data_IF_640113445228
#
_entry.id   IF_640113445228
#
_cell.length_a   1.000
_cell.length_b   1.000
_cell.length_c   1.000
_cell.angle_alpha   90.00
_cell.angle_beta   90.00
_cell.angle_gamma   90.00
#
_symmetry.space_group_name_H-M   'P 1'
#
loop_
_entity.id
_entity.type
_entity.pdbx_description
1 polymer ?
#
# COMPACT_ATOMS: atom_id res chain seq x y z
N UNK A 1 20.74 6.63 22.98
CA UNK A 1 19.37 6.04 23.18
C UNK A 1 18.19 6.63 22.33
N UNK A 2 17.36 5.60 21.38
CA UNK A 2 16.75 5.47 20.79
C UNK A 2 15.21 6.37 21.52
N UNK A 3 14.58 7.20 21.30
CA UNK A 3 13.84 8.31 21.36
C UNK A 3 12.55 8.51 20.83
N UNK A 4 12.22 8.46 19.45
CA UNK A 4 11.84 8.66 18.45
C UNK A 4 11.27 7.83 17.37
N UNK A 5 9.81 7.94 17.26
CA UNK A 5 9.39 7.18 16.15
C UNK A 5 8.75 8.33 15.24
N UNK A 6 8.20 7.33 13.91
CA UNK A 6 8.20 8.30 12.80
C UNK A 6 6.74 7.73 12.23
N UNK A 7 5.90 7.96 11.88
CA UNK A 7 4.74 7.61 11.31
C UNK A 7 4.45 8.53 10.09
N UNK A 8 4.62 7.47 8.76
CA UNK A 8 3.87 8.11 7.65
C UNK A 8 2.58 7.74 7.41
N UNK A 9 1.85 8.53 7.03
CA UNK A 9 0.58 8.79 6.58
C UNK A 9 0.35 8.80 4.86
N UNK A 10 0.08 7.85 4.08
CA UNK A 10 -0.24 8.28 2.81
C UNK A 10 -1.49 8.38 2.28
N UNK A 11 -2.05 9.24 2.91
CA UNK A 11 -3.30 9.43 1.88
C UNK A 11 -3.30 9.60 0.67
N UNK A 12 -4.65 9.67 0.06
CA UNK A 12 -5.40 10.13 -1.08
C UNK A 12 -5.02 11.34 -1.58
N UNK A 13 -4.71 12.40 -1.02
CA UNK A 13 -4.52 13.91 -1.44
C UNK A 13 -2.74 14.29 -1.36
N UNK A 14 -2.51 13.51 -0.19
CA UNK A 14 -1.32 14.25 0.41
C UNK A 14 -0.88 13.21 1.25
N UNK A 15 1.04 13.56 1.25
CA UNK A 15 1.70 12.63 1.97
C UNK A 15 1.60 13.34 3.61
N UNK A 16 1.61 12.81 4.77
CA UNK A 16 1.76 13.08 5.71
C UNK A 16 2.68 12.65 6.74
N UNK A 17 4.00 13.19 7.69
CA UNK A 17 4.94 12.52 8.40
C UNK A 17 4.35 13.26 9.70
N UNK A 18 4.59 11.88 10.52
CA UNK A 18 4.53 12.89 12.03
C UNK A 18 5.52 12.05 13.11
N UNK A 19 5.66 12.81 13.98
CA UNK A 19 7.20 12.62 14.87
C UNK A 19 6.69 12.36 15.89
N UNK A 20 6.90 11.40 16.76
CA UNK A 20 6.29 11.14 18.26
C UNK A 20 7.63 10.40 19.20
N UNK A 21 7.64 11.01 20.37
CA UNK A 21 8.36 10.49 21.21
C UNK A 21 8.13 9.13 21.69
N UNK A 22 8.92 8.49 22.78
CA UNK A 22 8.96 7.10 22.86
C UNK A 22 7.54 7.16 24.15
N UNK A 23 6.92 8.30 24.79
CA UNK A 23 5.32 8.33 24.96
C UNK A 23 4.18 8.84 24.10
N UNK A 24 4.58 8.40 22.75
CA UNK A 24 3.39 8.97 21.53
C UNK A 24 2.71 10.08 22.16
N UNK A 25 4.11 11.36 22.00
CA UNK A 25 3.46 12.69 21.88
C UNK A 25 3.37 13.27 20.80
N UNK A 26 3.20 13.86 19.82
CA UNK A 26 3.07 14.50 18.78
C UNK A 26 4.40 15.72 19.18
N UNK A 27 5.65 15.17 18.55
CA UNK A 27 6.47 16.88 18.81
C UNK A 27 6.66 17.66 17.48
N UNK A 28 6.37 16.94 16.11
CA UNK A 28 6.10 17.47 14.87
C UNK A 28 5.31 16.85 14.14
N UNK A 29 4.80 17.49 12.91
CA UNK A 29 3.72 17.21 11.97
C UNK A 29 4.58 17.62 10.62
N UNK A 30 4.71 16.82 9.56
CA UNK A 30 4.35 17.92 8.38
C UNK A 30 3.84 17.11 7.30
N UNK A 31 3.03 17.90 6.50
CA UNK A 31 2.58 17.21 5.57
C UNK A 31 3.10 18.06 4.38
N UNK A 32 2.52 17.07 3.20
CA UNK A 32 2.72 18.07 1.35
C UNK A 32 1.61 17.16 0.77
N UNK A 33 0.74 17.54 0.05
CA UNK A 33 -0.46 17.54 -0.61
C UNK A 33 0.68 17.26 -2.22
N UNK A 34 0.19 16.17 -3.28
CA UNK A 34 0.69 15.55 -4.31
C UNK A 34 -0.50 15.56 -5.64
N UNK A 35 0.20 15.68 -6.99
CA UNK A 35 -0.37 15.85 -7.74
C UNK A 35 -1.48 14.98 -8.03
N UNK A 36 -2.63 15.19 -8.31
CA UNK A 36 -3.98 14.05 -8.70
C UNK A 36 -4.30 13.81 -10.16
N UNK A 37 -4.22 13.08 -11.26
CA UNK A 37 -4.48 12.65 -12.74
C UNK A 37 -5.43 12.20 -12.92
N UNK A 38 -6.23 13.26 -14.03
CA UNK A 38 -7.48 12.55 -14.30
C UNK A 38 -7.79 12.39 -15.86
N UNK A 39 -7.32 11.41 -16.43
CA UNK A 39 -6.55 11.35 -17.60
C UNK A 39 -8.14 10.96 -18.47
N UNK A 40 -9.13 10.17 -17.76
CA UNK A 40 -10.47 10.16 -18.55
C UNK A 40 -11.10 10.14 -17.72
N UNK A 41 -13.08 10.54 -17.80
CA UNK A 41 -14.06 10.68 -16.87
C UNK A 41 -13.49 9.16 -16.33
N UNK A 42 -14.10 9.41 -15.21
CA UNK A 42 -13.46 8.51 -13.78
C UNK A 42 -12.44 7.94 -13.64
N UNK A 43 -11.69 8.08 -14.22
CA UNK A 43 -9.89 7.58 -14.18
C UNK A 43 -9.50 8.34 -13.18
N UNK A 44 -8.45 8.00 -12.13
CA UNK A 44 -8.14 8.61 -11.16
C UNK A 44 -6.39 7.95 -11.17
N UNK A 45 -5.72 8.72 -11.02
CA UNK A 45 -4.01 8.43 -11.41
C UNK A 45 -3.07 8.96 -9.83
N UNK A 46 -2.29 8.26 -9.73
CA UNK A 46 -0.66 9.43 -8.58
C UNK A 46 0.12 8.79 -9.46
N UNK A 47 1.62 9.51 -9.26
CA UNK A 47 2.73 9.03 -9.54
C UNK A 47 3.45 8.55 -8.49
N UNK A 48 3.34 7.32 -8.31
CA UNK A 48 4.10 6.99 -7.09
C UNK A 48 5.52 6.94 -6.71
N UNK A 49 6.28 7.54 -7.86
CA UNK A 49 7.64 7.78 -8.25
C UNK A 49 6.91 9.46 -6.75
N UNK A 50 6.16 10.50 -7.16
CA UNK A 50 6.08 11.41 -6.34
C UNK A 50 5.94 11.02 -5.46
N UNK A 51 4.69 10.49 -5.20
CA UNK A 51 4.61 10.08 -3.56
C UNK A 51 5.78 9.62 -2.82
N UNK A 52 6.64 8.69 -3.52
CA UNK A 52 7.87 7.85 -2.65
C UNK A 52 9.19 9.04 -2.36
N UNK A 53 9.17 10.38 -3.25
CA UNK A 53 9.96 11.30 -3.24
C UNK A 53 9.51 12.33 -1.90
N UNK A 54 8.20 12.40 -2.20
CA UNK A 54 7.62 13.10 -1.14
C UNK A 54 7.65 12.90 0.31
N UNK A 55 7.30 11.41 0.30
CA UNK A 55 8.01 10.36 1.78
C UNK A 55 9.45 10.80 2.24
N UNK A 56 10.19 10.78 1.38
CA UNK A 56 11.45 11.03 1.49
C UNK A 56 11.79 12.49 1.68
N UNK A 57 11.19 12.90 1.33
CA UNK A 57 11.37 14.49 1.51
C UNK A 57 10.74 15.12 3.07
N UNK A 58 10.06 14.98 3.30
CA UNK A 58 9.33 15.21 4.68
C UNK A 58 10.12 14.74 5.70
N UNK A 59 10.10 13.24 5.34
CA UNK A 59 11.45 12.81 6.98
C UNK A 59 12.60 13.26 6.91
N UNK A 60 13.74 13.52 6.05
CA UNK A 60 14.39 14.27 6.00
C UNK A 60 14.36 15.67 6.69
N UNK A 61 13.28 16.43 6.14
CA UNK A 61 12.57 17.70 6.61
C UNK A 61 12.38 17.99 7.98
N UNK A 62 11.77 17.01 8.44
CA UNK A 62 11.71 16.26 10.33
C UNK A 62 12.83 16.25 10.73
N UNK A 63 13.86 15.39 10.31
CA UNK A 63 15.03 15.12 10.71
C UNK A 63 15.21 15.87 11.15
N UNK A 64 15.58 16.71 10.36
CA UNK A 64 16.51 17.95 10.28
C UNK A 64 15.61 19.22 10.97
N UNK A 65 14.81 19.95 10.82
CA UNK A 65 13.71 20.70 11.37
C UNK A 65 14.32 20.60 13.10
N UNK A 66 13.86 18.88 13.22
CA UNK A 66 13.38 18.69 15.13
C UNK A 66 15.40 18.68 15.33
N UNK A 67 16.64 18.84 14.50
CA UNK A 67 17.75 18.29 14.85
C UNK A 67 17.76 17.24 15.90
N UNK A 68 16.77 16.20 14.96
CA UNK A 68 17.46 15.07 15.37
C UNK A 68 18.57 13.94 15.16
N UNK A 69 19.03 12.90 15.08
CA UNK A 69 19.73 12.11 14.25
C UNK A 69 18.98 10.64 14.26
N UNK A 70 19.13 10.24 13.21
CA UNK A 70 18.42 8.60 12.33
C UNK A 70 18.64 7.72 13.30
N UNK A 71 19.66 7.55 14.36
CA UNK A 71 20.05 6.64 15.28
C UNK A 71 19.36 6.78 16.54
N UNK A 72 18.24 7.82 16.40
CA UNK A 72 17.40 8.37 17.77
C UNK A 72 16.09 7.90 17.48
N UNK A 73 15.76 7.42 16.42
CA UNK A 73 14.49 6.81 15.53
C UNK A 73 14.22 5.38 16.23
N UNK A 74 13.07 5.26 16.61
CA UNK A 74 13.44 3.93 17.05
C UNK A 74 12.66 2.55 15.93
N UNK A 75 11.78 3.21 15.21
CA UNK A 75 11.18 2.67 14.02
C UNK A 75 10.24 3.49 13.18
N UNK A 76 9.90 3.51 11.81
CA UNK A 76 9.09 3.79 11.17
C UNK A 76 7.89 2.75 11.02
N UNK A 77 6.25 3.56 11.23
CA UNK A 77 5.32 3.04 10.65
C UNK A 77 4.63 3.43 9.54
N UNK A 78 3.95 3.08 8.95
CA UNK A 78 3.49 3.14 7.56
C UNK A 78 1.81 2.91 7.75
N UNK A 79 1.07 4.07 7.72
CA UNK A 79 -0.38 3.71 7.48
C UNK A 79 -0.54 4.52 5.83
N UNK A 80 -1.47 4.04 4.76
CA UNK A 80 -1.79 4.23 3.70
C UNK A 80 -3.28 4.03 3.03
N UNK A 81 -3.59 4.86 2.04
CA UNK A 81 -4.53 4.63 1.63
C UNK A 81 -4.74 3.23 1.08
N UNK A 82 -5.34 2.26 0.89
CA UNK A 82 -5.43 1.15 0.83
C UNK A 82 -6.15 0.95 -0.52
N UNK A 83 -6.30 -0.82 -1.55
CA UNK A 83 -6.41 -0.72 -2.95
C UNK A 83 -6.02 -0.23 -3.81
N UNK A 84 -5.03 1.30 -3.99
CA UNK A 84 -4.48 1.95 -4.74
C UNK A 84 -3.27 0.55 -5.57
N UNK A 85 -3.53 0.69 -6.68
CA UNK A 85 -2.84 -0.85 -7.48
C UNK A 85 -1.23 0.32 -8.14
N UNK A 86 -0.24 -0.40 -7.65
CA UNK A 86 1.44 -0.46 -8.40
C UNK A 86 1.93 -1.44 -9.10
N UNK A 87 2.32 -1.60 -10.55
CA UNK A 87 3.10 -2.32 -11.01
C UNK A 87 4.23 -2.03 -11.26
N UNK A 88 5.52 -2.24 -11.03
CA UNK A 88 6.77 -2.03 -11.67
C UNK A 88 8.16 -3.50 -11.84
N UNK A 89 8.81 -2.86 -11.75
CA UNK A 89 10.05 -3.42 -12.44
C UNK A 89 11.17 -3.75 -11.43
N UNK A 90 11.44 -5.09 -10.68
CA UNK A 90 12.20 -5.21 -9.54
C UNK A 90 12.96 -4.95 -9.63
N UNK A 91 13.80 -4.80 -11.15
CA UNK A 91 15.55 -4.34 -11.53
C UNK A 91 15.54 -3.06 -11.16
N UNK A 92 14.96 -2.28 -12.33
CA UNK A 92 14.80 -1.20 -12.19
C UNK A 92 14.03 -0.07 -11.12
N UNK A 93 13.00 -0.93 -10.44
CA UNK A 93 12.28 -0.14 -9.64
C UNK A 93 11.39 0.74 -10.18
N UNK A 94 11.40 0.82 -11.66
CA UNK A 94 10.20 2.02 -11.98
C UNK A 94 9.22 1.43 -12.75
N UNK A 95 8.00 2.19 -11.91
CA UNK A 95 6.53 2.08 -12.07
C UNK A 95 6.62 1.38 -13.73
N UNK A 96 5.54 0.57 -14.21
CA UNK A 96 5.15 0.30 -15.70
C UNK A 96 3.84 1.06 -16.18
N UNK A 97 3.41 2.23 -15.25
CA UNK A 97 2.13 2.36 -15.44
C UNK A 97 2.20 3.82 -14.08
N UNK A 98 1.17 4.82 -13.76
CA UNK A 98 1.03 5.15 -12.70
C UNK A 98 -0.05 4.53 -12.04
N UNK A 99 -0.25 4.42 -10.47
CA UNK A 99 -0.74 4.04 -9.63
C UNK A 99 -2.40 4.36 -9.88
N UNK A 100 -3.05 3.40 -10.36
CA UNK A 100 -4.17 3.20 -10.47
C UNK A 100 -5.01 3.17 -9.13
N UNK A 101 -5.86 4.39 -8.75
CA UNK A 101 -6.17 4.65 -6.97
C UNK A 101 -7.51 3.91 -7.15
N UNK A 102 -7.82 3.90 -5.48
CA UNK A 102 -8.84 3.14 -5.10
C UNK A 102 -10.05 3.97 -5.96
N UNK A 103 -10.32 5.22 -6.18
CA UNK A 103 -11.33 5.78 -6.89
C UNK A 103 -11.93 5.62 -8.36
N UNK A 104 -10.94 4.88 -8.90
CA UNK A 104 -11.07 4.86 -10.74
C UNK A 104 -11.35 3.36 -10.78
N UNK A 105 -12.45 4.43 -11.94
CA UNK A 105 -13.89 3.72 -12.27
C UNK A 105 -13.45 2.66 -13.75
N UNK A 106 -12.55 2.61 -14.22
CA UNK A 106 -11.88 2.05 -15.44
C UNK A 106 -12.21 0.64 -15.58
N UNK A 107 -12.20 -0.12 -14.61
CA UNK A 107 -12.55 -1.35 -14.42
C UNK A 107 -13.71 -1.90 -14.26
N UNK A 108 -14.82 -1.04 -14.54
CA UNK A 108 -16.18 -1.22 -14.13
C UNK A 108 -16.84 -2.27 -15.23
N UNK A 109 -16.26 -2.66 -15.98
CA UNK A 109 -16.68 -3.41 -17.42
C UNK A 109 -16.21 -4.60 -16.83
N UNK A 110 -14.63 -4.94 -16.32
CA UNK A 110 -14.30 -5.99 -15.78
C UNK A 110 -15.31 -6.59 -14.98
N UNK A 111 -15.85 -5.71 -13.77
CA UNK A 111 -16.92 -6.07 -12.16
C UNK A 111 -17.95 -6.75 -13.11
N UNK A 112 -18.61 -6.09 -14.38
CA UNK A 112 -20.09 -6.64 -14.69
C UNK A 112 -19.78 -7.80 -15.28
N UNK A 113 -18.73 -8.57 -16.16
CA UNK A 113 -17.86 -9.92 -16.64
C UNK A 113 -18.01 -10.40 -15.60
N UNK A 114 -17.82 -10.18 -14.31
CA UNK A 114 -17.64 -11.32 -13.08
C UNK A 114 -18.77 -11.19 -12.31
N UNK A 115 -20.12 -10.19 -12.30
CA UNK A 115 -21.44 -9.88 -11.87
C UNK A 115 -22.29 -11.23 -12.61
N UNK A 116 -22.04 -10.94 -13.85
CA UNK A 116 -23.04 -11.70 -15.14
C UNK A 116 -22.77 -13.25 -15.28
N UNK A 117 -21.39 -13.51 -14.93
CA UNK A 117 -20.98 -14.91 -14.90
C UNK A 117 -21.26 -15.16 -13.25
N UNK A 118 -22.26 -14.76 -12.62
CA UNK A 118 -22.67 -15.35 -11.08
C UNK A 118 -21.49 -15.78 -9.94
N UNK A 119 -20.39 -14.99 -10.48
CA UNK A 119 -18.78 -15.18 -9.18
C UNK A 119 -19.57 -14.57 -8.09
N UNK A 120 -20.31 -13.29 -8.11
CA UNK A 120 -20.73 -12.77 -6.39
C UNK A 120 -20.42 -13.31 -5.06
N UNK A 121 -21.53 -13.98 -5.15
CA UNK A 121 -21.27 -14.99 -3.64
C UNK A 121 -20.05 -16.01 -3.73
N UNK A 122 -19.43 -16.58 -4.66
CA UNK A 122 -18.00 -16.83 -4.39
C UNK A 122 -16.56 -15.85 -3.96
N UNK A 123 -17.05 -14.61 -4.56
CA UNK A 123 -16.06 -13.85 -4.19
C UNK A 123 -16.30 -13.05 -2.89
N UNK A 124 -17.38 -12.92 -2.45
CA UNK A 124 -17.93 -12.38 -0.99
C UNK A 124 -17.73 -13.90 -0.18
N UNK A 125 -17.73 -14.84 -0.52
CA UNK A 125 -17.63 -16.05 0.69
C UNK A 125 -15.92 -16.24 1.01
N UNK A 126 -15.38 -15.85 -0.12
CA UNK A 126 -13.85 -16.02 -0.06
C UNK A 126 -12.88 -14.41 0.68
N UNK A 127 -13.49 -13.56 0.13
CA UNK A 127 -12.59 -12.15 0.54
C UNK A 127 -13.71 -11.40 1.46
N UNK A 128 -14.93 -11.84 1.82
CA UNK A 128 -16.03 -10.81 2.43
C UNK A 128 -16.08 -9.46 1.90
N UNK A 129 -15.59 -9.26 0.48
CA UNK A 129 -16.43 -8.09 -0.45
C UNK A 129 -16.92 -8.28 -1.82
N UNK A 130 -17.72 -7.60 -2.05
CA UNK A 130 -18.72 -6.92 -3.53
C UNK A 130 -17.65 -6.91 -4.46
N UNK A 131 -18.53 -7.32 -5.93
CA UNK A 131 -17.65 -7.34 -6.71
C UNK A 131 -17.46 -5.59 -7.01
N UNK A 132 -16.50 -4.74 -6.75
CA UNK A 132 -16.55 -3.45 -7.46
C UNK A 132 -15.08 -2.90 -7.82
N UNK A 133 -14.67 -1.89 -8.67
CA UNK A 133 -13.56 -1.88 -9.36
C UNK A 133 -13.12 -1.03 -8.28
N UNK A 134 -13.34 -0.63 -7.13
CA UNK A 134 -12.62 -0.13 -5.71
C UNK A 134 -11.48 -0.87 -5.40
N UNK A 135 -11.57 -1.97 -5.89
CA UNK A 135 -10.44 -2.87 -5.12
C UNK A 135 -9.59 -3.53 -5.76
N UNK A 136 -8.45 -4.16 -5.73
CA UNK A 136 -7.01 -4.08 -6.63
C UNK A 136 -6.68 -5.03 -7.76
N UNK A 137 -7.50 -5.90 -7.94
CA UNK A 137 -7.60 -6.93 -8.53
C UNK A 137 -8.28 -6.93 -9.97
N UNK A 138 -9.22 -6.28 -9.89
CA UNK A 138 -9.83 -5.56 -11.41
C UNK A 138 -8.83 -4.38 -11.99
N UNK A 139 -7.73 -3.54 -11.13
CA UNK A 139 -7.20 -2.51 -11.66
C UNK A 139 -5.61 -3.33 -12.18
N UNK A 140 -5.43 -4.62 -11.26
CA UNK A 140 -4.00 -5.54 -11.91
C UNK A 140 -4.44 -6.41 -13.16
N UNK A 141 -5.33 -6.85 -13.33
CA UNK A 141 -5.99 -7.43 -14.10
C UNK A 141 -5.72 -6.16 -15.34
N UNK A 142 -6.56 -5.22 -15.41
CA UNK A 142 -6.11 -4.33 -16.27
C UNK A 142 -5.01 -4.13 -16.95
N UNK A 143 -4.21 -3.76 -15.92
CA UNK A 143 -2.71 -3.39 -15.83
C UNK A 143 -2.18 -4.37 -16.80
N UNK A 144 -2.55 -5.69 -16.56
CA UNK A 144 -1.78 -7.03 -17.37
C UNK A 144 -2.14 -7.13 -18.62
N UNK A 145 -3.05 -6.51 -18.88
CA UNK A 145 -4.15 -6.70 -20.37
C UNK A 145 -3.46 -5.53 -20.94
N UNK A 146 -3.85 -3.93 -20.73
CA UNK A 146 -3.80 -3.25 -21.56
C UNK A 146 -2.08 -2.54 -21.34
N UNK A 147 -1.03 -2.75 -20.67
CA UNK A 147 0.08 -2.38 -20.23
C UNK A 147 1.20 -3.45 -21.42
N UNK A 148 1.57 -3.24 -22.37
CA UNK A 148 2.41 -3.69 -23.19
C UNK A 148 3.67 -4.43 -22.34
N UNK A 149 4.06 -3.92 -21.40
CA UNK A 149 5.62 -3.91 -20.81
C UNK A 149 5.35 -5.21 -19.85
N UNK A 150 4.56 -5.36 -18.47
CA UNK A 150 3.80 -5.86 -18.36
C UNK A 150 3.99 -7.34 -18.77
N UNK A 151 3.91 -8.20 -20.00
CA UNK A 151 3.77 -9.42 -20.53
C UNK A 151 5.30 -9.82 -20.47
N UNK A 152 6.40 -8.88 -21.15
CA UNK A 152 7.68 -8.87 -21.30
C UNK A 152 8.30 -9.23 -19.90
N UNK A 153 8.04 -8.29 -18.83
CA UNK A 153 8.41 -8.18 -17.13
C UNK A 153 7.96 -9.44 -16.59
N UNK A 154 6.48 -9.89 -17.13
CA UNK A 154 6.41 -11.25 -16.47
C UNK A 154 7.02 -12.42 -16.60
N UNK A 155 7.14 -12.61 -17.88
CA UNK A 155 8.23 -13.45 -18.91
C UNK A 155 9.88 -13.59 -18.16
N UNK A 156 10.26 -12.29 -18.03
CA UNK A 156 11.51 -11.83 -17.25
C UNK A 156 11.61 -12.39 -15.75
N UNK A 157 10.47 -12.59 -15.26
CA UNK A 157 10.37 -12.74 -13.84
C UNK A 157 10.66 -11.02 -12.84
N UNK A 158 10.10 -10.47 -13.43
CA UNK A 158 10.61 -8.75 -12.89
C UNK A 158 9.52 -8.33 -12.50
N UNK A 159 8.02 -8.25 -13.01
CA UNK A 159 6.88 -7.77 -12.71
C UNK A 159 7.07 -7.78 -10.88
N UNK A 160 6.73 -7.09 -10.31
CA UNK A 160 6.10 -6.75 -8.84
C UNK A 160 4.45 -6.15 -8.82
N UNK A 161 3.75 -6.64 -7.63
CA UNK A 161 2.32 -6.12 -7.37
C UNK A 161 2.62 -5.33 -5.68
N UNK A 162 2.14 -4.24 -5.80
CA UNK A 162 1.68 -3.92 -4.28
C UNK A 162 0.56 -2.68 -4.38
N UNK A 163 0.06 -2.94 -3.21
CA UNK A 163 -0.53 -1.33 -2.62
C UNK A 163 0.50 -0.58 -2.07
N UNK A 164 0.24 0.43 -1.64
CA UNK A 164 0.99 1.85 -1.42
C UNK A 164 2.23 1.65 -0.51
N UNK A 165 1.26 0.82 0.69
CA UNK A 165 2.19 0.20 2.06
C UNK A 165 3.70 -0.53 1.42
N UNK A 166 3.04 -1.58 0.51
CA UNK A 166 4.14 -2.33 -0.36
C UNK A 166 5.27 -1.48 -1.10
N UNK A 167 4.63 -0.60 -2.41
CA UNK A 167 5.35 0.25 -2.81
C UNK A 167 6.02 1.16 -1.98
N UNK A 168 6.40 1.60 -0.84
CA UNK A 168 6.71 2.51 -0.08
C UNK A 168 7.97 1.57 0.89
N UNK A 169 7.68 0.15 1.06
CA UNK A 169 8.31 -0.50 1.72
C UNK A 169 9.87 -0.63 0.80
N UNK A 170 9.34 -1.14 -0.40
CA UNK A 170 10.37 -1.34 -1.55
C UNK A 170 11.24 -0.71 -1.77
N UNK A 171 10.97 0.74 -1.49
CA UNK A 171 11.98 1.80 -1.90
C UNK A 171 12.49 2.35 -1.11
N UNK A 172 11.70 2.28 0.28
CA UNK A 172 12.38 2.80 1.86
C UNK A 172 13.73 1.83 2.15
N UNK A 173 13.19 0.15 2.02
CA UNK A 173 14.37 -1.00 2.21
C UNK A 173 15.37 -1.33 1.00
N UNK A 174 15.55 -0.24 0.04
CA UNK A 174 16.36 -0.36 -1.18
C UNK A 174 16.62 -1.37 -1.96
N UNK A 175 14.67 -2.13 -2.32
CA UNK A 175 14.05 -3.30 -3.22
C UNK A 175 14.61 -4.72 -2.16
N UNK A 176 14.74 -4.40 -0.78
CA UNK A 176 15.03 -6.01 -0.05
C UNK A 176 13.62 -6.48 0.55
N UNK A 177 13.13 -5.70 0.55
CA UNK A 177 11.76 -6.33 0.83
C UNK A 177 10.48 -6.10 0.30
N UNK A 178 9.69 -7.22 -0.32
CA UNK A 178 8.64 -6.90 -1.19
C UNK A 178 7.34 -7.93 0.23
N UNK A 179 6.54 -6.75 0.95
CA UNK A 179 5.64 -7.28 1.95
C UNK A 179 4.59 -6.16 2.05
N UNK A 180 3.71 -6.96 2.23
CA UNK A 180 1.92 -6.27 2.27
C UNK A 180 1.42 -7.16 4.19
N UNK A 181 0.95 -6.12 4.33
CA UNK A 181 0.09 -6.39 5.52
C UNK A 181 -1.08 -7.09 5.18
N UNK A 182 -1.80 -7.49 6.62
CA UNK A 182 -3.34 -8.30 6.36
C UNK A 182 -4.48 -7.28 5.96
N UNK A 183 -4.15 -6.06 6.49
CA UNK A 183 -5.32 -5.13 6.01
C UNK A 183 -5.23 -4.41 4.99
N UNK A 184 -4.02 -4.31 4.12
CA UNK A 184 -3.83 -3.93 3.11
C UNK A 184 -4.52 -5.27 1.30
N UNK A 185 -3.91 -6.16 2.05
CA UNK A 185 -3.97 -7.80 1.57
C UNK A 185 -6.06 -7.54 1.56
N UNK A 186 -6.24 -7.75 2.72
CA UNK A 186 -7.77 -8.02 2.65
C UNK A 186 -8.65 -7.04 1.60
N UNK A 187 -8.08 -5.98 1.49
CA UNK A 187 -8.34 -5.23 0.20
C UNK A 187 -8.25 -5.19 -0.79
N UNK A 188 -7.40 -6.28 -1.43
CA UNK A 188 -7.53 -6.46 -2.55
C UNK A 188 -8.50 -7.28 -3.76
N UNK A 189 -9.12 -8.05 -2.98
CA UNK A 189 -10.53 -8.76 -3.61
C UNK A 189 -9.65 -10.29 -3.98
N UNK A 190 -8.24 -10.42 -3.71
CA UNK A 190 -7.45 -11.80 -4.00
C UNK A 190 -7.20 -12.57 -2.85
N UNK A 191 -7.71 -11.78 -1.37
CA UNK A 191 -6.57 -12.33 -0.43
C UNK A 191 -8.27 -13.21 0.21
N UNK A 192 -7.89 -14.51 1.02
CA UNK A 192 -9.12 -15.06 1.31
C UNK A 192 -8.61 -15.19 2.80
N UNK A 193 -10.24 -14.27 3.18
CA UNK A 193 -9.87 -13.87 4.45
C UNK A 193 -9.90 -14.62 5.35
N UNK A 194 -10.79 -16.07 4.97
CA UNK A 194 -10.91 -17.07 5.94
C UNK A 194 -9.72 -18.02 6.23
N UNK A 195 -8.90 -17.95 5.04
CA UNK A 195 -7.76 -18.67 5.45
C UNK A 195 -6.17 -18.19 5.29
N UNK A 196 -6.89 -16.80 5.27
CA UNK A 196 -5.44 -15.80 5.55
C UNK A 196 -4.36 -16.23 4.26
N UNK A 197 -5.05 -16.44 3.48
CA UNK A 197 -3.88 -16.54 2.01
C UNK A 197 -4.49 -15.73 1.18
N UNK A 198 -2.89 -15.53 -0.06
CA UNK A 198 -3.70 -15.40 -1.31
C UNK A 198 -4.56 -16.45 -2.15
N UNK A 199 -5.73 -15.92 -2.20
CA UNK A 199 -6.77 -17.25 -2.84
C UNK A 199 -6.03 -17.67 -4.51
N UNK A 200 -5.93 -18.73 -4.21
CA UNK A 200 -5.49 -19.32 -6.04
C UNK A 200 -6.50 -19.88 -6.87
N UNK A 201 -8.09 -19.78 -5.97
CA UNK A 201 -8.72 -19.79 -6.84
C UNK A 201 -9.51 -18.17 -7.51
N UNK A 202 -8.77 -17.26 -6.93
CA UNK A 202 -9.62 -16.17 -7.33
C UNK A 202 -8.07 -15.47 -8.32
N UNK A 203 -6.95 -15.99 -7.95
CA UNK A 203 -5.32 -15.37 -9.15
C UNK A 203 -6.04 -16.39 -10.23
N UNK A 204 -6.45 -17.54 -10.53
CA UNK A 204 -6.27 -18.27 -11.58
C UNK A 204 -7.72 -17.54 -12.52
N UNK A 205 -9.20 -17.45 -11.55
CA UNK A 205 -9.84 -16.65 -12.09
C UNK A 205 -9.68 -15.59 -12.92
N UNK A 206 -9.13 -14.69 -12.10
CA UNK A 206 -8.59 -13.16 -12.83
C UNK A 206 -7.52 -13.67 -14.00
N UNK A 207 -6.56 -14.32 -13.62
CA UNK A 207 -5.64 -14.92 -14.69
C UNK A 207 -4.24 -13.93 -14.23
N UNK A 208 -4.12 -13.48 -12.55
CA UNK A 208 -2.89 -12.80 -12.01
C UNK A 208 -2.53 -13.87 -11.57
N UNK A 209 -1.20 -13.68 -11.96
CA UNK A 209 0.22 -15.02 -11.91
C UNK A 209 0.77 -14.55 -10.33
N UNK A 210 0.51 -15.81 -8.90
CA UNK A 210 1.07 -15.14 -8.10
C UNK A 210 2.16 -14.99 -7.19
N UNK A 211 3.44 -14.70 -8.03
CA UNK A 211 4.63 -14.70 -8.36
C UNK A 211 4.82 -13.10 -8.65
N UNK A 212 3.80 -12.40 -8.60
CA UNK A 212 3.85 -10.84 -8.38
C UNK A 212 3.15 -10.22 -7.21
N UNK A 213 3.07 -11.59 -6.03
CA UNK A 213 2.37 -10.89 -5.18
C UNK A 213 3.19 -10.76 -3.99
N UNK A 214 3.11 -9.55 -3.03
CA UNK A 214 3.74 -9.62 -2.04
C UNK A 214 3.71 -10.42 -1.21
N UNK A 215 4.46 -10.85 -0.33
CA UNK A 215 4.14 -11.71 0.69
C UNK A 215 3.19 -10.92 1.94
N UNK A 216 2.15 -11.69 2.49
CA UNK A 216 1.29 -11.36 3.82
C UNK A 216 2.53 -11.22 5.02
N UNK A 217 2.19 -10.21 5.93
CA UNK A 217 2.89 -10.21 7.07
C UNK A 217 1.83 -9.97 8.30
N UNK A 218 1.90 -9.80 9.27
CA UNK A 218 0.74 -9.28 10.26
C UNK A 218 1.60 -8.08 10.59
N UNK A 219 0.27 -6.88 11.48
CA UNK A 219 0.89 -5.49 11.04
C UNK A 219 1.95 -4.95 11.41
N UNK A 220 2.40 -5.70 12.62
CA UNK A 220 3.67 -5.47 13.52
C UNK A 220 4.62 -6.52 13.27
N UNK A 221 5.37 -6.29 12.65
CA UNK A 221 6.38 -7.63 12.08
C UNK A 221 7.92 -6.51 11.74
N UNK A 222 9.23 -7.45 11.57
CA UNK A 222 10.59 -6.50 11.12
C UNK A 222 10.03 -6.45 9.71
N UNK A 223 9.43 -5.23 9.02
CA UNK A 223 9.54 -5.48 8.09
C UNK A 223 11.19 -5.18 6.93
N UNK A 224 11.95 -5.04 7.53
CA UNK A 224 13.23 -4.52 7.22
C UNK A 224 13.71 -3.38 7.72
N UNK A 225 15.19 -3.02 7.25
CA UNK A 225 15.87 -1.71 7.45
C UNK A 225 15.86 -0.63 6.32
N UNK A 226 15.36 0.60 6.54
CA UNK A 226 16.01 1.95 5.97
C UNK A 226 17.48 2.62 6.05
N UNK A 227 18.03 2.71 5.29
CA UNK A 227 19.27 3.44 5.15
C UNK A 227 19.70 4.79 4.68
N UNK A 228 18.17 5.29 3.37
CA UNK A 228 18.23 6.52 3.05
C UNK A 228 18.41 7.70 4.04
N UNK A 229 18.14 7.38 4.80
CA UNK A 229 18.74 8.66 6.02
C UNK A 229 19.64 8.97 6.44
N UNK A 230 20.79 7.67 6.40
CA UNK A 230 22.11 7.92 7.33
C UNK A 230 22.31 6.69 7.95
N UNK A 231 21.50 6.25 8.83
CA UNK A 231 21.78 5.35 9.66
C UNK A 231 20.41 4.80 9.43
N UNK A 232 20.30 3.06 9.70
CA UNK A 232 19.37 2.22 9.78
C UNK A 232 18.29 2.67 10.51
N UNK A 233 17.23 2.41 10.27
CA UNK A 233 15.80 2.86 11.31
C UNK A 233 14.71 1.17 10.55
N UNK A 234 14.71 0.71 11.70
CA UNK A 234 13.26 -0.47 11.19
C UNK A 234 12.16 -0.15 10.87
N UNK A 235 11.24 -0.69 10.20
CA UNK A 235 10.19 -0.52 9.12
C UNK A 235 9.52 -1.42 10.22
N UNK A 236 8.78 -1.35 11.35
CA UNK A 236 8.17 -2.01 12.76
C UNK A 236 6.75 -1.96 12.52
N UNK A 237 6.16 -1.53 11.76
CA UNK A 237 4.83 -1.58 11.37
C UNK A 237 4.27 -1.25 10.24
N UNK A 238 2.66 -1.65 9.51
CA UNK A 238 2.30 -1.67 8.48
C UNK A 238 0.58 -1.58 8.79
N UNK A 239 -0.22 -0.72 8.30
CA UNK A 239 -1.43 -1.06 8.33
C UNK A 239 -2.46 0.21 7.01
N UNK A 240 -3.37 -0.47 6.85
CA UNK A 240 -4.07 0.39 6.01
C UNK A 240 -4.44 1.76 6.65
N UNK A 241 -5.21 2.96 6.29
CA UNK A 241 -5.15 4.09 6.62
C UNK A 241 -6.56 3.72 7.75
N UNK A 242 -7.46 3.43 7.35
CA UNK A 242 -8.68 2.88 8.69
C UNK A 242 -8.33 1.91 9.70
N UNK A 243 -7.52 1.05 9.35
CA UNK A 243 -7.01 0.73 10.67
C UNK A 243 -6.48 1.24 11.64
N UNK A 244 -5.44 1.74 10.58
CA UNK A 244 -4.24 2.59 11.74
C UNK A 244 -5.12 3.53 12.22
N UNK A 245 -6.07 3.99 11.73
CA UNK A 245 -7.27 5.08 12.69
C UNK A 245 -7.80 4.29 13.75
N UNK A 246 -8.28 3.26 13.36
CA UNK A 246 -9.46 2.19 14.90
C UNK A 246 -8.70 2.09 15.76
N UNK A 247 -7.07 1.70 15.10
CA UNK A 247 -5.76 1.74 16.09
C UNK A 247 -5.89 2.83 17.35
N UNK A 248 -5.78 4.01 16.39
CA UNK A 248 -5.18 4.93 17.12
C UNK A 248 -6.05 5.87 18.04
N UNK A 249 -7.69 5.38 17.63
CA UNK A 249 -8.95 5.47 18.45
C UNK A 249 -9.03 4.79 19.39
N UNK A 250 -7.86 3.97 19.80
CA UNK A 250 -8.07 2.78 20.97
C UNK A 250 -9.54 1.81 20.68
N UNK A 251 -9.91 1.40 19.44
CA UNK A 251 -11.11 0.72 19.09
C UNK A 251 -10.85 -0.70 19.15
N UNK A 252 -10.43 -1.19 20.60
CA UNK A 252 -10.47 -2.48 20.68
C UNK A 252 -11.16 -3.46 21.60
N UNK A 253 -12.28 -2.84 21.91
CA UNK A 253 -13.20 -3.32 23.08
C UNK A 253 -15.02 -3.33 21.77
N UNK A 254 -15.59 -3.74 22.55
CA UNK A 254 -17.20 -4.27 21.79
C UNK A 254 -17.60 -2.61 22.20
N UNK A 255 -18.33 -2.54 21.35
CA UNK A 255 -19.02 -0.94 21.54
C UNK A 255 -18.17 0.13 21.09
N UNK A 256 -16.70 -0.09 20.76
CA UNK A 256 -16.33 1.59 20.29
C UNK A 256 -16.57 1.62 19.03
N UNK A 257 -16.51 2.25 18.33
CA UNK A 257 -16.45 2.47 16.75
C UNK A 257 -15.73 3.95 16.78
N UNK A 258 -15.19 4.01 15.56
CA UNK A 258 -14.82 4.83 14.71
C UNK A 258 -15.53 5.34 13.65
N UNK A 259 -16.01 7.07 12.92
CA UNK A 259 -16.50 7.37 11.94
C UNK A 259 -15.54 7.75 10.80
N UNK A 260 -15.97 7.21 9.84
CA UNK A 260 -14.88 8.14 8.51
C UNK A 260 -15.46 9.07 7.68
#
# INVERSE_FOLDING_TARGET
MKKFIVSIDQGTTSTKVVLYNKNFHVIDTLQKEFRQFFPKNGWVEHDPIEIFKDVKFLIKKLIKKNDIKCSEILSIGIANQRETTVLWDKLSGKPVYKAIVWQDRRTISICEKLINKKLASKIQKITGLVIDPYFSATKIKWLLKNVKKTKKLLKENRLLFGTIDTWLLWNLTEKKSHFTDITNASRTMLYDSNKEEWSKSLLKLLEIPHKILPEVKPNVFDFGYTKIFGSPINIGGMAGDQQASAIGHTCFTLGKAKST
#
